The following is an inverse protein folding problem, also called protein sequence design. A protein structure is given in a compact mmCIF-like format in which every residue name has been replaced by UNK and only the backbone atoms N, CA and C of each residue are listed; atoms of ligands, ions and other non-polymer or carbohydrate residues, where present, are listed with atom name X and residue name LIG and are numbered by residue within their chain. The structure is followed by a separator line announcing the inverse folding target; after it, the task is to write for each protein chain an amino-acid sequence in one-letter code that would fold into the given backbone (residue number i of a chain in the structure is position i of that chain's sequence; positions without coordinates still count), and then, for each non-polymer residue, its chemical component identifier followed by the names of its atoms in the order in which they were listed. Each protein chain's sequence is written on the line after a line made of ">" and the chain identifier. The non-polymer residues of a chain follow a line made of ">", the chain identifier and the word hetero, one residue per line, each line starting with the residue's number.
data_IF_709528278259
#
_entry.id   IF_709528278259
#
_cell.length_a   1.000
_cell.length_b   1.000
_cell.length_c   1.000
_cell.angle_alpha   90.00
_cell.angle_beta   90.00
_cell.angle_gamma   90.00
#
_symmetry.space_group_name_H-M   'P 1'
#
loop_
_entity.id
_entity.type
_entity.pdbx_description
1 polymer ?
#
# COMPACT_ATOMS: atom_id res chain seq x y z
N UNK A 1 26.29 4.56 -25.36
CA UNK A 1 25.26 4.47 -25.19
C UNK A 1 24.43 4.42 -23.60
N UNK A 2 25.22 3.85 -22.42
CA UNK A 2 25.14 3.74 -21.09
C UNK A 2 24.40 5.06 -20.60
N UNK A 3 24.77 6.36 -20.95
CA UNK A 3 24.36 7.67 -20.24
C UNK A 3 22.84 7.90 -20.69
N UNK A 4 23.02 7.27 -22.38
CA UNK A 4 21.39 7.01 -22.72
C UNK A 4 20.78 6.53 -22.33
N UNK A 5 20.73 5.12 -22.10
CA UNK A 5 19.97 4.27 -21.50
C UNK A 5 19.36 4.80 -19.83
N UNK A 6 20.47 4.99 -19.32
CA UNK A 6 20.06 5.35 -17.88
C UNK A 6 19.25 6.76 -17.58
N UNK A 7 19.37 7.67 -18.61
CA UNK A 7 18.39 8.41 -18.25
C UNK A 7 16.94 8.56 -18.83
N UNK A 8 16.98 7.24 -19.82
CA UNK A 8 15.32 6.89 -20.29
C UNK A 8 14.98 6.13 -19.21
N UNK A 9 15.77 5.05 -18.90
CA UNK A 9 15.24 4.35 -17.34
C UNK A 9 15.13 5.18 -16.24
N UNK A 10 15.57 6.29 -15.92
CA UNK A 10 15.32 6.88 -14.50
C UNK A 10 14.03 8.10 -14.94
N UNK A 11 13.68 8.38 -16.46
CA UNK A 11 12.61 9.08 -16.99
C UNK A 11 11.27 7.79 -16.61
N UNK A 12 11.61 7.29 -17.25
CA UNK A 12 10.37 5.85 -17.46
C UNK A 12 10.29 5.64 -15.58
N UNK A 13 10.83 5.47 -15.07
CA UNK A 13 10.60 4.96 -13.20
C UNK A 13 9.99 6.08 -13.18
N UNK A 14 10.67 7.96 -13.58
CA UNK A 14 9.90 9.04 -12.96
C UNK A 14 8.18 9.41 -13.24
N UNK A 15 8.00 8.56 -14.61
CA UNK A 15 7.00 8.73 -15.18
C UNK A 15 5.50 7.85 -14.74
N UNK A 16 6.29 6.43 -14.23
CA UNK A 16 5.43 5.50 -13.35
C UNK A 16 4.89 5.85 -12.34
N UNK A 17 5.91 6.40 -11.32
CA UNK A 17 5.86 7.27 -10.27
C UNK A 17 4.52 7.95 -10.64
N UNK A 18 4.62 9.13 -11.23
CA UNK A 18 3.56 9.95 -11.56
C UNK A 18 2.23 9.59 -11.73
N UNK A 19 2.17 8.10 -12.93
CA UNK A 19 1.35 7.78 -13.24
C UNK A 19 0.26 7.03 -12.22
N UNK A 20 1.46 6.75 -10.94
CA UNK A 20 0.73 5.54 -9.63
C UNK A 20 -0.56 6.39 -9.35
N UNK A 21 -0.19 7.64 -8.96
CA UNK A 21 -1.49 8.01 -7.99
C UNK A 21 -2.57 8.02 -9.05
N UNK A 22 -2.76 8.58 -9.99
CA UNK A 22 -3.67 8.58 -11.51
C UNK A 22 -4.29 7.03 -11.34
N UNK A 23 -3.76 6.32 -11.46
CA UNK A 23 -4.15 4.85 -11.54
C UNK A 23 -5.06 4.51 -9.86
N UNK A 24 -4.27 4.82 -8.75
CA UNK A 24 -4.83 4.62 -7.52
C UNK A 24 -6.17 5.12 -7.93
N UNK A 25 -6.36 6.58 -8.10
CA UNK A 25 -7.84 7.66 -8.08
C UNK A 25 -8.30 6.39 -9.34
N UNK A 26 -8.45 5.75 -10.07
CA UNK A 26 -8.43 5.07 -11.68
C UNK A 26 -9.75 4.38 -11.18
N UNK A 27 -8.65 3.29 -10.40
CA UNK A 27 -9.22 2.02 -9.73
C UNK A 27 -10.22 2.41 -8.65
N UNK A 28 -10.38 2.89 -8.05
CA UNK A 28 -11.05 3.65 -7.15
C UNK A 28 -11.97 4.26 -7.57
N UNK A 29 -12.07 5.39 -8.30
CA UNK A 29 -13.23 5.70 -9.95
C UNK A 29 -13.98 4.44 -10.16
N UNK A 30 -13.03 3.23 -10.74
CA UNK A 30 -14.01 2.16 -10.80
C UNK A 30 -14.85 1.58 -10.12
N UNK A 31 -14.17 1.10 -8.71
CA UNK A 31 -14.73 0.56 -7.58
C UNK A 31 -15.82 1.40 -7.05
N UNK A 32 -16.02 2.90 -7.69
CA UNK A 32 -16.83 3.82 -7.01
C UNK A 32 -18.82 3.50 -7.40
N UNK A 33 -18.85 2.61 -8.35
CA UNK A 33 -20.34 2.14 -8.45
C UNK A 33 -20.50 0.72 -7.96
N UNK A 34 -19.66 -0.13 -7.44
CA UNK A 34 -19.95 -0.79 -6.49
C UNK A 34 -20.05 -0.62 -5.29
N UNK A 35 -20.24 1.08 -4.86
CA UNK A 35 -20.97 1.39 -3.35
C UNK A 35 -22.23 1.53 -4.04
N UNK A 36 -23.25 1.75 -2.67
CA UNK A 36 -25.09 2.15 -3.10
C UNK A 36 -24.72 3.51 -2.93
N UNK A 37 -25.79 4.18 -3.70
CA UNK A 37 -26.53 5.23 -3.76
C UNK A 37 -26.17 6.48 -2.71
N UNK A 38 -25.50 7.21 -2.42
CA UNK A 38 -25.06 8.13 -1.23
C UNK A 38 -24.00 7.72 -0.83
N UNK A 39 -22.93 7.04 -0.93
CA UNK A 39 -21.45 6.46 -0.08
C UNK A 39 -20.10 7.30 -1.37
N UNK A 40 -20.61 8.44 -2.25
CA UNK A 40 -19.81 8.59 -3.10
C UNK A 40 -18.90 9.60 -1.98
N UNK A 41 -19.25 10.58 -0.91
CA UNK A 41 -18.28 10.91 -0.40
C UNK A 41 -17.47 9.80 0.52
N UNK A 42 -17.74 8.55 0.81
CA UNK A 42 -16.91 7.83 1.55
C UNK A 42 -15.56 7.27 0.45
N UNK A 43 -16.03 6.97 -0.71
CA UNK A 43 -14.98 6.59 -1.51
C UNK A 43 -14.36 8.04 -2.05
N UNK A 44 -14.35 9.10 -1.94
CA UNK A 44 -13.51 10.28 -1.86
C UNK A 44 -12.55 10.60 -0.96
N UNK A 45 -13.02 9.93 0.02
CA UNK A 45 -12.22 9.93 1.45
C UNK A 45 -10.88 8.85 1.06
N UNK A 46 -11.62 8.06 0.86
CA UNK A 46 -10.81 6.76 1.00
C UNK A 46 -9.55 7.08 -0.59
N UNK A 47 -9.85 7.71 -1.47
CA UNK A 47 -9.13 8.25 -2.31
C UNK A 47 -8.21 9.01 -2.12
N UNK A 48 -8.74 9.94 -1.07
CA UNK A 48 -8.01 10.76 -0.61
C UNK A 48 -6.87 10.44 0.58
N UNK A 49 -7.24 9.53 1.21
CA UNK A 49 -6.38 8.68 2.22
C UNK A 49 -4.99 8.30 1.91
N UNK A 50 -5.69 7.39 0.75
CA UNK A 50 -4.49 6.26 -0.50
C UNK A 50 -3.46 7.39 -0.66
N UNK A 51 -3.87 8.35 -1.44
CA UNK A 51 -3.04 8.82 -2.06
C UNK A 51 -2.08 9.73 -1.09
N UNK A 52 -2.45 10.06 -0.13
CA UNK A 52 -2.04 10.31 1.47
C UNK A 52 -0.73 9.20 1.38
N UNK A 53 -1.26 8.40 1.81
CA UNK A 53 -0.89 6.93 1.90
C UNK A 53 0.30 6.37 1.53
N UNK A 54 0.23 6.26 0.06
CA UNK A 54 0.76 6.43 -0.77
C UNK A 54 2.33 7.51 -0.86
N UNK A 55 1.87 8.34 -0.93
CA UNK A 55 3.04 9.64 -0.57
C UNK A 55 3.61 9.40 0.15
N UNK A 56 2.96 8.66 1.52
CA UNK A 56 4.10 8.73 3.15
C UNK A 56 4.51 7.55 2.48
N UNK A 57 4.49 6.33 2.12
CA UNK A 57 5.40 4.98 1.88
C UNK A 57 6.36 5.77 0.83
N UNK A 58 6.00 6.25 0.01
CA UNK A 58 7.21 6.77 -0.92
C UNK A 58 8.29 7.40 -0.18
N UNK A 59 7.89 8.68 0.56
CA UNK A 59 8.78 9.03 1.82
C UNK A 59 9.33 8.29 2.47
N UNK A 60 9.09 7.53 3.08
CA UNK A 60 9.54 6.40 4.29
C UNK A 60 10.33 5.77 3.13
N UNK A 61 10.19 5.38 2.37
CA UNK A 61 11.35 4.82 1.65
C UNK A 61 12.54 4.96 1.11
N UNK A 62 12.16 6.43 0.42
CA UNK A 62 13.28 7.14 0.47
C UNK A 62 14.33 7.80 1.88
N UNK A 63 13.80 8.35 2.20
CA UNK A 63 13.82 8.92 3.72
C UNK A 63 14.64 7.70 4.83
N UNK A 64 13.95 6.74 4.83
CA UNK A 64 14.37 5.74 5.91
C UNK A 64 15.00 4.54 5.31
N UNK A 65 14.43 4.15 4.46
CA UNK A 65 14.78 2.43 3.53
C UNK A 65 15.86 3.23 2.55
N UNK A 66 16.27 3.64 1.92
CA UNK A 66 17.12 3.71 0.49
C UNK A 66 18.49 4.47 2.01
N UNK A 67 18.56 5.04 2.85
CA UNK A 67 20.48 5.59 3.24
C UNK A 67 20.40 4.27 4.37
N UNK A 68 19.48 3.80 4.63
CA UNK A 68 20.13 2.32 5.55
C UNK A 68 20.18 1.01 4.50
N UNK A 69 19.73 0.83 3.19
CA UNK A 69 19.91 -0.42 2.18
C UNK A 69 21.23 0.21 1.34
N UNK A 70 21.29 1.44 1.04
CA UNK A 70 22.57 2.13 -0.14
C UNK A 70 24.01 1.40 0.27
N UNK A 71 24.53 2.29 1.95
CA UNK A 71 25.57 1.87 2.64
C UNK A 71 25.58 -0.02 2.65
N UNK A 72 24.44 -0.48 3.17
CA UNK A 72 24.88 -1.95 3.34
C UNK A 72 25.20 -2.32 1.60
N UNK A 73 24.62 -2.57 0.52
CA UNK A 73 24.69 -2.61 -0.37
C UNK A 73 26.37 -2.04 -1.10
N UNK A 74 26.67 -1.51 -0.51
CA UNK A 74 28.17 -0.96 -0.90
C UNK A 74 29.39 -1.68 -0.08
N UNK A 75 28.77 -1.89 0.88
CA UNK A 75 30.05 -2.67 2.18
C UNK A 75 29.89 -3.91 1.71
N UNK A 76 28.80 -4.84 0.98
CA UNK A 76 29.24 -5.91 1.15
C UNK A 76 29.67 -6.10 -0.10
N UNK A 77 29.51 -5.02 -1.18
CA UNK A 77 29.95 -5.71 -2.53
C UNK A 77 31.08 -5.41 -2.42
N UNK A 78 31.80 -4.68 -1.57
CA UNK A 78 33.39 -4.18 -1.26
C UNK A 78 34.41 -5.34 -1.08
N UNK A 79 33.58 -5.73 -0.18
CA UNK A 79 34.91 -7.39 0.11
C UNK A 79 35.15 -8.30 -0.98
N UNK A 80 34.29 -8.42 -1.62
CA UNK A 80 33.98 -9.38 -2.63
C UNK A 80 34.59 -9.18 -4.56
N UNK A 81 34.42 -7.79 -4.68
CA UNK A 81 34.51 -7.38 -5.78
C UNK A 81 34.87 -5.54 -5.77
N UNK A 82 35.57 -4.86 -6.78
CA UNK A 82 35.85 -4.14 -7.11
C UNK A 82 34.37 -3.30 -7.54
N UNK A 83 33.68 -2.30 -6.11
CA UNK A 83 32.57 -1.89 -6.59
C UNK A 83 32.67 -0.93 -7.47
N UNK A 84 32.59 -0.82 -8.82
CA UNK A 84 31.83 -0.04 -9.47
C UNK A 84 30.12 -0.49 -9.85
N UNK A 85 29.19 0.43 -8.59
CA UNK A 85 27.85 0.55 -8.82
C UNK A 85 28.02 1.35 -10.06
N UNK A 86 27.07 0.45 -11.08
CA UNK A 86 26.35 1.40 -12.21
C UNK A 86 25.51 2.37 -11.83
N UNK A 87 25.65 3.50 -11.85
CA UNK A 87 24.64 4.28 -11.88
C UNK A 87 23.32 3.85 -12.08
N UNK A 88 23.43 3.12 -12.99
CA UNK A 88 21.84 2.61 -13.42
C UNK A 88 21.27 1.65 -12.84
N UNK A 89 22.21 0.84 -11.57
CA UNK A 89 21.59 -0.33 -11.18
C UNK A 89 21.45 0.29 -9.58
N UNK A 90 21.70 1.41 -9.31
CA UNK A 90 21.28 2.48 -7.90
C UNK A 90 19.65 3.07 -8.53
N UNK A 91 19.67 3.46 -9.44
CA UNK A 91 18.28 4.10 -9.71
C UNK A 91 17.82 3.33 -10.07
N UNK A 92 17.59 2.09 -10.81
CA UNK A 92 16.67 1.25 -10.74
C UNK A 92 16.03 0.35 -9.19
N UNK A 93 17.07 0.08 -8.41
CA UNK A 93 17.04 -0.52 -7.46
C UNK A 93 16.33 0.93 -6.26
N UNK A 94 16.47 2.03 -6.57
CA UNK A 94 15.90 2.97 -5.92
C UNK A 94 14.89 3.29 -6.09
N UNK A 95 14.00 3.37 -7.60
CA UNK A 95 12.80 3.88 -7.93
C UNK A 95 11.95 2.00 -7.74
N UNK A 96 12.02 1.36 -7.96
CA UNK A 96 11.70 0.61 -7.80
C UNK A 96 11.24 0.09 -6.08
N UNK A 97 12.16 0.44 -5.22
CA UNK A 97 12.33 0.41 -3.58
C UNK A 97 11.18 1.75 -3.50
N UNK A 98 11.28 2.79 -4.12
CA UNK A 98 10.08 3.71 -3.86
C UNK A 98 9.33 3.53 -4.34
N UNK A 99 8.63 3.10 -5.15
CA UNK A 99 7.18 2.41 -5.80
C UNK A 99 6.73 1.50 -5.11
N UNK A 100 7.88 0.65 -4.61
CA UNK A 100 6.76 -1.08 -3.94
C UNK A 100 6.32 -0.51 -2.91
N UNK A 101 7.33 0.23 -1.86
CA UNK A 101 6.86 0.66 -0.95
C UNK A 101 5.88 1.57 -0.64
N UNK A 102 5.49 2.47 -1.91
CA UNK A 102 4.05 3.79 -2.29
C UNK A 102 2.98 2.54 -2.00
N UNK A 103 3.22 1.54 -3.02
CA UNK A 103 1.92 0.42 -3.70
C UNK A 103 1.60 -0.33 -2.43
N UNK A 104 3.24 -1.00 -1.58
CA UNK A 104 2.23 -1.82 -0.10
C UNK A 104 1.99 -1.13 0.97
N UNK A 105 2.10 0.51 0.61
CA UNK A 105 1.44 1.58 2.02
C UNK A 105 -0.19 1.64 1.55
N UNK A 106 -0.54 0.99 0.34
CA UNK A 106 -1.88 1.18 -0.06
C UNK A 106 -3.18 0.04 0.85
N UNK A 107 -2.18 -1.27 0.74
CA UNK A 107 -2.39 -2.03 1.66
C UNK A 107 -3.89 -1.90 2.02
N UNK A 108 -3.35 -1.29 3.19
CA UNK A 108 -4.77 -0.55 4.34
C UNK A 108 -6.31 -0.08 4.03
N UNK A 109 -5.99 0.37 2.64
CA UNK A 109 -6.85 1.13 2.26
C UNK A 109 -7.92 0.20 1.19
N UNK A 110 -7.02 -0.44 0.84
CA UNK A 110 -7.58 -1.87 -0.30
C UNK A 110 -8.21 -2.58 0.86
N UNK A 111 -7.66 -3.31 1.95
CA UNK A 111 -8.16 -4.32 2.90
C UNK A 111 -9.53 -3.13 3.03
N UNK A 112 -9.71 -1.99 3.56
CA UNK A 112 -11.08 -1.12 3.88
C UNK A 112 -11.98 -1.17 3.31
N UNK A 113 -11.64 -1.10 1.72
CA UNK A 113 -12.89 -0.92 0.41
C UNK A 113 -13.17 -2.61 0.55
N UNK A 114 -12.66 -3.48 0.38
CA UNK A 114 -12.71 -4.92 0.63
C UNK A 114 -14.03 -5.11 1.55
N UNK A 115 -13.55 -4.88 2.93
CA UNK A 115 -14.76 -4.81 4.04
C UNK A 115 -15.67 -3.89 3.67
N UNK A 116 -15.89 -3.00 2.78
CA UNK A 116 -16.82 -2.19 2.70
C UNK A 116 -17.49 -2.44 1.42
N UNK A 117 -17.31 -3.29 0.67
CA UNK A 117 -17.36 -3.97 -0.42
C UNK A 117 -18.00 -5.37 0.25
N UNK A 118 -18.29 -5.68 1.50
CA UNK A 118 -18.82 -7.13 1.77
C UNK A 118 -18.25 -8.30 1.09
N UNK A 119 -16.87 -8.12 0.11
CA UNK A 119 -16.09 -9.41 0.15
C UNK A 119 -15.22 -10.07 1.36
N UNK A 120 -15.23 -9.08 2.26
CA UNK A 120 -14.36 -9.92 3.56
C UNK A 120 -14.76 -9.10 4.83
N UNK A 121 -15.30 -9.88 5.71
CA UNK A 121 -15.73 -9.28 7.05
C UNK A 121 -14.39 -8.74 8.12
N UNK A 122 -14.38 -7.90 8.73
CA UNK A 122 -13.15 -8.04 10.32
C UNK A 122 -13.02 -9.20 10.92
N UNK A 123 -14.10 -9.77 11.10
CA UNK A 123 -14.04 -10.86 11.82
C UNK A 123 -13.06 -11.94 10.81
N UNK A 124 -13.14 -12.36 9.49
CA UNK A 124 -11.85 -13.13 9.12
C UNK A 124 -10.74 -12.62 9.02
N UNK A 125 -10.42 -11.65 8.48
CA UNK A 125 -9.22 -10.64 8.74
C UNK A 125 -9.02 -11.39 10.01
N UNK A 126 -9.56 -11.07 10.55
CA UNK A 126 -8.92 -11.57 12.40
C UNK A 126 -8.61 -13.32 12.38
N UNK A 127 -9.43 -13.61 11.70
CA UNK A 127 -9.50 -14.70 12.10
C UNK A 127 -8.27 -15.89 11.28
N UNK A 128 -7.60 -14.94 9.60
CA UNK A 128 -6.79 -15.45 9.00
C UNK A 128 -5.77 -14.67 9.41
N UNK A 129 -5.47 -13.76 10.45
CA UNK A 129 -4.24 -13.05 10.16
C UNK A 129 -3.17 -13.27 10.11
N UNK A 130 -2.91 -14.45 10.78
CA UNK A 130 -1.62 -15.35 9.97
C UNK A 130 -1.40 -15.05 8.55
N UNK A 131 -1.94 -15.21 7.65
CA UNK A 131 -2.22 -15.62 5.95
C UNK A 131 -1.84 -14.28 6.28
N UNK A 132 -2.14 -13.01 5.86
CA UNK A 132 -2.14 -11.40 6.24
C UNK A 132 -0.59 -11.19 6.25
N UNK A 133 0.00 -11.42 7.73
CA UNK A 133 0.70 -11.33 8.26
C UNK A 133 2.10 -11.60 6.71
N UNK A 134 1.81 -13.08 6.88
CA UNK A 134 2.44 -13.66 6.10
C UNK A 134 2.64 -13.65 4.57
N UNK A 135 1.46 -12.68 4.11
CA UNK A 135 1.32 -12.10 2.80
C UNK A 135 2.10 -10.74 2.56
N UNK A 136 1.84 -10.18 3.59
CA UNK A 136 2.66 -9.08 4.04
C UNK A 136 4.33 -9.34 3.93
N UNK A 137 4.63 -10.10 4.10
CA UNK A 137 5.87 -10.43 4.15
C UNK A 137 6.40 -11.15 3.52
N UNK A 138 6.04 -11.89 2.17
CA UNK A 138 5.99 -12.14 0.85
C UNK A 138 6.28 -10.74 0.42
N UNK A 139 5.20 -9.97 0.21
CA UNK A 139 5.29 -8.76 -0.28
C UNK A 139 6.54 -8.01 -0.01
N UNK A 140 7.06 -7.53 0.89
CA UNK A 140 8.01 -7.01 0.97
C UNK A 140 9.56 -7.93 0.67
N UNK A 141 9.25 -9.50 0.86
CA UNK A 141 10.33 -10.48 0.28
C UNK A 141 10.46 -10.32 -1.64
N UNK A 142 9.50 -9.38 -2.02
CA UNK A 142 9.49 -9.33 -3.61
C UNK A 142 9.60 -7.79 -3.60
N UNK A 143 10.20 -6.81 -2.69
CA UNK A 143 10.82 -5.97 -3.18
C UNK A 143 12.37 -6.21 -3.30
N UNK A 144 13.04 -5.28 -3.73
CA UNK A 144 14.44 -4.90 -4.22
C UNK A 144 14.95 -4.68 -2.53
N UNK A 145 15.99 -5.44 -1.79
CA UNK A 145 16.52 -5.36 -0.65
C UNK A 145 16.67 -6.87 -0.18
N UNK A 146 18.43 -7.00 -0.32
CA UNK A 146 19.32 -7.75 -0.28
C UNK A 146 19.21 -8.73 1.26
N UNK A 147 19.68 -7.82 2.28
CA UNK A 147 19.51 -7.45 2.94
C UNK A 147 18.68 -7.69 4.35
N UNK A 148 18.97 -8.44 5.68
CA UNK A 148 17.89 -8.77 6.55
C UNK A 148 17.45 -7.12 6.82
N UNK A 149 18.43 -6.39 7.32
CA UNK A 149 17.86 -5.14 7.87
C UNK A 149 16.98 -3.97 7.05
N UNK A 150 17.56 -4.03 5.78
CA UNK A 150 16.33 -3.62 4.98
C UNK A 150 14.86 -4.04 4.84
N UNK A 151 15.16 -5.37 4.84
CA UNK A 151 13.84 -5.93 4.93
C UNK A 151 12.94 -5.89 5.73
N UNK A 152 14.03 -5.96 6.98
CA UNK A 152 13.27 -5.89 8.35
C UNK A 152 12.60 -4.48 8.35
N UNK A 153 13.46 -3.59 8.09
CA UNK A 153 13.13 -1.72 8.25
C UNK A 153 11.39 -1.63 7.59
N UNK A 154 11.67 -2.53 6.04
CA UNK A 154 10.73 -2.50 5.47
C UNK A 154 8.98 -3.34 6.02
N UNK A 155 9.09 -4.55 6.33
CA UNK A 155 8.57 -5.44 6.95
C UNK A 155 7.83 -4.83 8.17
N UNK A 156 8.38 -3.99 8.99
CA UNK A 156 7.95 -3.56 10.62
C UNK A 156 6.53 -2.20 9.94
N UNK A 157 6.78 -1.30 9.14
CA UNK A 157 5.96 -0.45 9.36
C UNK A 157 4.95 -1.23 8.29
N UNK A 158 4.76 -2.31 7.51
CA UNK A 158 3.87 -2.52 6.32
C UNK A 158 2.87 -3.68 7.25
N UNK A 159 3.28 -4.51 8.80
CA UNK A 159 2.61 -5.02 9.58
C UNK A 159 1.94 -4.01 10.57
N UNK A 160 2.62 -2.88 11.10
CA UNK A 160 1.82 -1.90 11.52
C UNK A 160 0.40 -1.38 10.88
N UNK A 161 1.01 -1.41 9.54
CA UNK A 161 -0.37 -0.49 8.67
C UNK A 161 -1.21 -1.68 8.26
N UNK A 162 -0.81 -2.97 8.08
CA UNK A 162 -1.77 -4.43 7.97
C UNK A 162 -2.60 -4.50 9.58
N UNK A 163 -1.76 -4.09 11.00
CA UNK A 163 -2.83 -4.07 12.02
C UNK A 163 -3.90 -3.16 12.13
N UNK A 164 -3.36 -2.25 12.16
CA UNK A 164 -4.14 -0.83 11.73
C UNK A 164 -5.63 -0.83 10.59
N UNK A 165 -4.91 -1.46 9.82
CA UNK A 165 -6.33 -1.48 8.96
C UNK A 165 -7.32 -2.96 9.53
N UNK A 166 -6.94 -3.72 10.25
CA UNK A 166 -7.56 -4.90 10.79
C UNK A 166 -8.66 -4.01 12.04
N UNK A 167 -7.65 -3.17 12.86
CA UNK A 167 -8.74 -2.16 13.97
C UNK A 167 -9.45 -1.44 12.95
N UNK A 168 -8.79 -0.45 12.21
CA UNK A 168 -10.16 0.54 11.76
C UNK A 168 -11.06 -0.15 10.45
N UNK A 169 -10.78 -1.57 10.09
CA UNK A 169 -11.90 -2.45 9.26
C UNK A 169 -13.17 -2.35 10.25
N UNK A 170 -12.80 -3.46 11.85
CA UNK A 170 -14.12 -3.71 12.87
C UNK A 170 -14.58 -2.40 13.50
N UNK A 171 -13.54 -1.15 13.47
CA UNK A 171 -14.15 0.53 13.85
C UNK A 171 -15.79 0.61 13.04
N UNK A 172 -14.97 0.83 11.60
CA UNK A 172 -16.24 0.91 10.17
C UNK A 172 -17.22 0.24 10.43
N UNK A 173 -16.83 -0.89 10.06
CA UNK A 173 -17.56 -2.38 10.25
C UNK A 173 -19.15 -1.86 11.33
N UNK A 174 -18.96 -1.54 12.55
CA UNK A 174 -19.83 -1.14 13.46
C UNK A 174 -20.27 0.06 13.20
N UNK A 175 -19.98 0.73 13.20
CA UNK A 175 -20.08 2.14 12.77
C UNK A 175 -21.48 1.66 11.65
N UNK A 176 -21.40 1.13 10.09
CA UNK A 176 -21.89 1.31 9.61
C UNK A 176 -22.98 0.47 9.26
N UNK A 177 -23.18 -0.61 10.21
CA UNK A 177 -23.60 -1.54 10.78
C UNK A 177 -24.75 -0.84 11.16
N UNK A 178 -24.20 -0.11 12.16
CA UNK A 178 -25.46 1.02 13.55
C UNK A 178 -26.08 2.08 12.64
N UNK A 179 -25.63 2.32 11.72
CA UNK A 179 -25.99 3.41 10.27
C UNK A 179 -27.29 3.11 9.63
N UNK A 180 -26.78 1.54 9.16
CA UNK A 180 -28.20 0.71 8.30
C UNK A 180 -29.02 0.18 9.14
N UNK A 181 -29.31 -0.35 10.60
CA UNK A 181 -29.98 -0.11 11.28
C UNK A 181 -31.16 0.79 11.70
N UNK A 182 -30.16 1.87 11.55
CA UNK A 182 -31.55 3.41 11.69
C UNK A 182 -32.49 3.74 10.69
N UNK A 183 -31.77 3.52 9.19
CA UNK A 183 -32.83 3.18 8.09
C UNK A 183 -33.26 2.27 8.11
N UNK A 184 -33.91 1.90 8.65
CA UNK A 184 -34.85 0.43 8.53
C UNK A 184 -36.21 1.26 8.90
N UNK A 185 -36.84 1.70 7.83
CA UNK A 185 -38.46 2.53 8.22
C UNK A 185 -39.47 1.09 9.07
N UNK A 186 -39.86 2.14 10.33
CA UNK A 186 -40.48 1.35 10.93
C UNK A 186 -41.87 1.47 10.17
N UNK A 187 -42.37 0.12 9.11
CA UNK A 187 -43.25 -0.10 8.46
C UNK A 187 -43.64 -1.44 8.91
N UNK A 188 -44.33 -1.25 10.01
CA UNK A 188 -44.91 -2.87 10.51
C UNK A 188 -45.55 -2.57 11.59
N UNK A 189 -46.24 -1.78 11.79
CA UNK A 189 -48.03 -2.03 12.84
C UNK A 189 -48.93 -0.84 12.28
N UNK A 190 -49.71 -1.47 11.87
CA UNK A 190 -50.97 -1.16 11.13
C UNK A 190 -51.66 -1.62 9.95
N UNK A 191 -52.17 -2.70 10.56
CA UNK A 191 -53.26 -3.08 10.04
C UNK A 191 -53.87 -4.49 10.75
N UNK A 192 -55.12 -4.20 11.57
CA UNK A 192 -55.80 -4.62 12.52
C UNK A 192 -57.27 -4.49 11.96
#
# INVERSE_FOLDING_TARGET
>A
AEPFTTSFNVAFYAAVALAIPILVWQTWAFLAPAFEEGQQRTVVRLVVVATFLMAAGMAFAYWVVLPNAVPFLLEYDSELYNAQVRAREYYAFAAITILGCGVLFELPIFILGLVRLGVVSAAQLRKNRRVGVGMCVIAVVLLPGVDFVSMALQALPILILFEASIWAAAFFERRWAAAGSLREPLHGTGDS
#
